data_IF_760883947875
#
_entry.id   IF_760883947875
#
_cell.length_a   1.000
_cell.length_b   1.000
_cell.length_c   1.000
_cell.angle_alpha   90.00
_cell.angle_beta   90.00
_cell.angle_gamma   90.00
#
_symmetry.space_group_name_H-M   'P 1'
#
loop_
_entity.id
_entity.type
_entity.pdbx_description
1 polymer ?
#
# COMPACT_ATOMS: atom_id res chain seq x y z
N UNK A 1 0.32 -16.13 0.50
CA UNK A 1 1.26 -16.50 1.16
C UNK A 1 2.18 -15.84 1.46
N UNK A 2 2.86 -16.06 2.54
CA UNK A 2 4.33 -14.84 2.85
C UNK A 2 5.00 -16.21 2.73
N UNK A 3 6.29 -15.79 2.32
CA UNK A 3 7.15 -17.16 2.14
C UNK A 3 7.61 -17.62 3.74
N UNK A 4 7.61 -18.65 4.09
CA UNK A 4 8.34 -19.14 5.69
C UNK A 4 9.40 -19.00 6.15
N UNK A 5 10.11 -18.42 4.70
CA UNK A 5 11.50 -18.00 5.27
C UNK A 5 11.53 -16.21 5.43
N UNK A 6 10.77 -15.68 5.77
CA UNK A 6 11.16 -14.15 5.56
C UNK A 6 11.04 -14.15 7.56
N UNK A 7 10.49 -15.16 8.41
CA UNK A 7 10.05 -15.06 9.87
C UNK A 7 9.81 -13.98 10.34
N UNK A 8 8.89 -13.84 10.02
CA UNK A 8 7.90 -12.03 10.71
C UNK A 8 6.52 -12.40 11.37
N UNK A 9 6.17 -12.20 12.30
CA UNK A 9 5.02 -12.31 12.85
C UNK A 9 4.06 -12.31 11.96
N UNK A 10 2.92 -13.34 12.79
CA UNK A 10 1.30 -12.93 11.95
C UNK A 10 0.72 -12.25 12.83
N UNK A 11 -0.40 -12.02 12.16
CA UNK A 11 -1.33 -10.25 12.92
C UNK A 11 -2.86 -10.67 11.96
N UNK A 12 -3.60 -10.10 12.40
CA UNK A 12 -4.73 -9.78 11.51
C UNK A 12 -4.91 -8.60 10.73
N UNK A 13 -4.45 -8.59 9.56
CA UNK A 13 -4.33 -7.26 8.68
C UNK A 13 -5.89 -6.85 8.90
N UNK A 14 -5.84 -5.49 8.25
CA UNK A 14 -7.28 -5.18 7.85
C UNK A 14 -7.18 -5.37 6.25
N UNK A 15 -6.59 -5.56 5.52
CA UNK A 15 -6.55 -6.26 4.33
C UNK A 15 -7.17 -5.17 2.84
N UNK A 16 -8.07 -4.33 3.24
CA UNK A 16 -8.13 -3.06 2.70
C UNK A 16 -8.04 -1.92 3.46
N UNK A 17 -6.96 -1.49 3.74
CA UNK A 17 -6.53 -0.16 4.51
C UNK A 17 -6.35 0.91 3.53
N UNK A 18 -6.82 1.80 2.71
CA UNK A 18 -6.82 2.67 2.12
C UNK A 18 -7.39 4.21 2.32
N UNK A 19 -7.80 4.72 1.92
CA UNK A 19 -8.22 6.63 1.88
C UNK A 19 -9.70 6.55 2.15
N UNK A 20 -10.22 5.51 1.75
CA UNK A 20 -11.50 5.68 1.79
C UNK A 20 -12.60 4.79 3.20
N UNK A 21 -11.00 3.96 3.48
CA UNK A 21 -11.68 3.20 4.83
C UNK A 21 -11.02 3.55 6.02
N UNK A 22 -10.59 5.42 6.14
CA UNK A 22 -10.09 5.82 6.96
C UNK A 22 -10.55 6.97 7.02
N UNK A 23 -11.04 7.38 8.17
CA UNK A 23 -12.30 8.65 8.90
C UNK A 23 -11.24 9.20 9.06
N UNK A 24 -11.62 10.77 8.96
CA UNK A 24 -10.54 11.79 9.63
C UNK A 24 -11.58 12.53 10.85
N UNK A 25 -10.64 13.41 11.47
CA UNK A 25 -11.14 14.49 12.50
C UNK A 25 -10.90 15.37 11.63
N UNK A 26 -12.22 16.20 11.20
CA UNK A 26 -11.92 17.96 10.95
C UNK A 26 -11.80 18.58 12.19
N UNK A 27 -11.00 19.74 12.55
CA UNK A 27 -11.46 20.64 13.37
C UNK A 27 -11.78 22.02 12.38
N UNK A 28 -12.77 22.70 13.10
CA UNK A 28 -13.38 24.34 12.49
C UNK A 28 -12.39 24.31 11.47
N UNK A 29 -10.71 25.20 11.92
CA UNK A 29 -9.99 25.95 11.45
C UNK A 29 -9.15 24.77 10.90
N UNK A 30 -9.41 23.84 10.88
CA UNK A 30 -8.07 22.80 9.81
C UNK A 30 -8.69 22.65 8.42
N UNK A 31 -6.82 23.01 7.68
CA UNK A 31 -7.51 23.06 5.94
C UNK A 31 -7.46 21.64 5.91
N UNK A 32 -6.72 20.80 6.25
CA UNK A 32 -6.46 19.25 6.55
C UNK A 32 -6.86 18.51 7.84
N UNK A 33 -7.78 17.50 7.59
CA UNK A 33 -7.52 17.38 8.74
C UNK A 33 -6.83 16.20 9.05
N UNK A 34 -6.14 16.02 10.60
CA UNK A 34 -4.74 15.66 10.61
C UNK A 34 -4.69 14.42 11.47
N UNK A 35 -6.21 13.80 12.36
CA UNK A 35 -5.76 12.77 13.18
C UNK A 35 -7.53 12.36 12.84
N UNK A 36 -6.85 10.52 12.84
CA UNK A 36 -7.53 9.82 12.32
C UNK A 36 -9.18 9.52 13.53
N UNK A 37 -10.03 9.41 13.34
CA UNK A 37 -11.10 8.91 13.15
C UNK A 37 -11.73 7.79 13.90
N UNK A 38 -11.39 7.32 13.07
CA UNK A 38 -11.80 5.69 12.86
C UNK A 38 -11.82 4.71 11.74
N UNK A 39 -11.17 3.74 11.83
CA UNK A 39 -11.27 2.80 10.78
C UNK A 39 -12.40 2.26 10.28
N UNK A 40 -12.60 2.03 9.15
CA UNK A 40 -13.71 1.12 8.73
C UNK A 40 -13.79 0.32 7.53
N UNK A 41 -14.91 -0.78 7.56
CA UNK A 41 -14.95 -1.53 6.40
C UNK A 41 -13.50 -2.82 6.19
N UNK A 42 -13.99 -3.78 7.54
CA UNK A 42 -12.95 -4.78 7.86
C UNK A 42 -13.35 -6.23 6.82
N UNK A 43 -14.30 -5.74 5.75
CA UNK A 43 -14.75 -7.05 5.12
C UNK A 43 -14.04 -8.60 4.64
N UNK A 44 -12.85 -7.72 4.36
CA UNK A 44 -11.91 -8.60 3.85
C UNK A 44 -10.46 -8.97 4.71
N UNK A 45 -10.54 -8.55 6.00
CA UNK A 45 -10.07 -8.95 7.28
C UNK A 45 -9.02 -10.37 6.80
N UNK A 46 -8.04 -10.76 7.53
CA UNK A 46 -7.33 -12.39 6.93
C UNK A 46 -5.73 -12.09 7.98
N UNK A 47 -5.59 -12.86 8.06
CA UNK A 47 -4.10 -13.42 8.97
C UNK A 47 -3.17 -13.47 7.75
N UNK A 48 -2.72 -11.74 8.22
CA UNK A 48 -1.42 -11.54 7.35
C UNK A 48 0.01 -11.07 8.44
N UNK A 49 0.42 -9.73 7.63
CA UNK A 49 1.42 -9.38 8.05
C UNK A 49 1.97 -8.00 8.79
N UNK A 50 2.71 -7.54 9.32
CA UNK A 50 2.93 -6.03 10.12
C UNK A 50 3.13 -4.98 8.68
N UNK A 51 3.22 -5.75 7.44
CA UNK A 51 4.01 -4.75 6.39
C UNK A 51 2.38 -4.77 5.20
N UNK A 52 1.95 -5.82 5.38
CA UNK A 52 0.69 -5.63 4.64
C UNK A 52 -0.12 -4.40 4.38
N UNK A 53 -0.70 -4.00 5.27
CA UNK A 53 -1.65 -2.74 5.47
C UNK A 53 -0.88 -1.45 5.15
N UNK A 54 0.70 -1.53 5.48
CA UNK A 54 1.40 -0.34 5.15
C UNK A 54 1.47 -0.75 3.65
N UNK A 55 1.78 -1.57 2.59
CA UNK A 55 2.16 -1.69 1.16
C UNK A 55 0.34 -2.12 0.23
N UNK A 56 -0.78 -1.55 1.11
CA UNK A 56 -2.02 -1.10 0.80
C UNK A 56 -2.15 0.37 0.59
N UNK A 57 -2.07 1.04 1.39
CA UNK A 57 -2.23 2.42 1.62
C UNK A 57 -0.80 2.86 0.60
N UNK A 58 0.67 2.78 0.77
CA UNK A 58 1.18 3.45 0.20
C UNK A 58 0.75 3.16 -1.30
N UNK A 59 0.40 1.65 -1.73
CA UNK A 59 0.66 1.33 -3.26
C UNK A 59 -0.95 1.64 -4.06
N UNK A 60 -2.01 2.05 -3.33
CA UNK A 60 -3.14 2.57 -3.46
C UNK A 60 -3.62 4.21 -3.63
N UNK A 61 -2.93 4.58 -2.60
CA UNK A 61 -2.94 5.99 -2.21
C UNK A 61 -1.99 6.84 -2.63
N UNK A 62 -0.85 6.93 -2.99
CA UNK A 62 0.29 7.69 -3.38
C UNK A 62 0.20 7.81 -4.74
N UNK A 63 1.03 9.08 -5.33
CA UNK A 63 1.38 8.89 -6.66
C UNK A 63 2.78 7.47 -6.74
N UNK A 64 3.16 7.34 -8.05
CA UNK A 64 4.44 6.16 -8.01
C UNK A 64 5.95 6.60 -8.03
N UNK A 65 5.60 7.98 -8.49
CA UNK A 65 6.74 8.87 -8.49
C UNK A 65 7.27 9.36 -6.88
N UNK A 66 6.52 9.56 -6.09
CA UNK A 66 6.48 9.78 -4.59
C UNK A 66 6.91 8.58 -3.55
N UNK A 67 5.87 7.73 -4.14
CA UNK A 67 6.62 6.89 -3.39
C UNK A 67 7.99 5.77 -3.63
N UNK A 68 8.44 5.88 -4.69
CA UNK A 68 9.50 5.72 -4.99
C UNK A 68 10.90 6.97 -4.39
N UNK A 69 10.43 7.93 -4.07
CA UNK A 69 11.29 8.68 -2.92
C UNK A 69 11.08 8.28 -1.98
N UNK A 70 10.30 8.01 -1.23
CA UNK A 70 9.85 8.13 0.29
C UNK A 70 9.83 6.46 0.54
N UNK A 71 10.16 5.59 0.10
CA UNK A 71 9.66 4.57 0.41
C UNK A 71 10.45 3.64 1.55
N UNK A 72 12.24 3.81 1.32
CA UNK A 72 13.31 4.05 2.30
C UNK A 72 12.84 4.58 3.70
N UNK A 73 12.68 5.94 3.55
CA UNK A 73 12.45 6.85 4.38
C UNK A 73 10.52 6.43 5.46
N UNK A 74 9.60 6.04 4.74
CA UNK A 74 8.23 5.17 5.29
C UNK A 74 9.38 3.62 6.11
N UNK A 75 10.20 2.84 5.21
CA UNK A 75 9.94 1.85 5.87
C UNK A 75 11.10 2.03 7.49
N UNK A 76 11.77 3.29 7.65
CA UNK A 76 12.40 3.72 9.10
C UNK A 76 11.46 4.35 10.03
N UNK A 77 10.79 5.11 9.14
CA UNK A 77 10.05 5.85 9.67
C UNK A 77 8.96 5.07 10.88
N UNK A 78 8.09 4.03 9.99
CA UNK A 78 7.51 3.13 10.31
C UNK A 78 8.08 1.93 11.68
N UNK A 79 9.13 1.38 11.42
CA UNK A 79 9.72 0.77 12.20
C UNK A 79 10.40 1.34 13.07
N UNK A 80 10.93 2.84 13.38
CA UNK A 80 11.15 3.58 14.47
C UNK A 80 9.82 3.66 15.16
N UNK A 81 8.66 4.36 14.83
CA UNK A 81 7.54 4.26 15.45
C UNK A 81 6.81 3.37 16.25
N UNK A 82 7.07 2.12 15.41
CA UNK A 82 6.73 1.02 15.93
C UNK A 82 7.37 0.35 17.10
N UNK A 83 8.79 0.72 17.08
CA UNK A 83 9.49 0.81 18.49
C UNK A 83 9.37 0.99 19.49
N UNK A 84 9.50 2.75 19.39
CA UNK A 84 8.90 3.27 20.62
C UNK A 84 6.83 3.29 20.86
N UNK A 85 6.39 2.65 20.04
CA UNK A 85 5.16 2.36 20.53
C UNK A 85 5.19 1.02 21.64
N UNK A 86 6.00 0.35 21.20
CA UNK A 86 6.18 -0.91 22.20
C UNK A 86 7.15 -0.65 23.65
N UNK A 87 7.90 0.22 23.08
CA UNK A 87 8.50 0.76 24.44
C UNK A 87 7.64 0.54 25.88
N UNK A 88 6.90 1.31 25.91
CA UNK A 88 5.90 1.25 27.44
C UNK A 88 5.24 -0.23 28.42
N UNK A 89 5.30 -1.11 27.12
CA UNK A 89 5.07 -2.13 27.28
C UNK A 89 6.42 -3.44 27.53
N UNK A 90 7.80 -2.86 27.74
CA UNK A 90 8.34 -3.63 27.50
C UNK A 90 8.89 -4.45 26.61
N UNK A 91 8.42 -4.19 25.36
CA UNK A 91 8.72 -5.13 24.22
C UNK A 91 9.33 -3.99 23.39
N UNK A 92 9.58 -5.17 21.98
CA UNK A 92 10.14 -4.70 21.05
C UNK A 92 9.66 -5.15 20.03
N UNK A 93 9.76 -4.84 18.72
CA UNK A 93 9.28 -5.69 17.45
C UNK A 93 10.32 -7.07 17.12
N UNK A 94 9.60 -8.12 17.10
CA UNK A 94 10.44 -9.44 16.86
C UNK A 94 10.82 -9.98 15.49
N UNK A 95 11.08 -8.62 14.76
CA UNK A 95 11.55 -8.75 13.36
C UNK A 95 12.36 -7.76 13.39
N UNK A 96 13.35 -7.75 11.96
CA UNK A 96 13.87 -7.08 11.78
C UNK A 96 13.20 -5.33 10.79
N UNK A 97 14.37 -4.50 10.53
CA UNK A 97 13.89 -3.50 9.27
C UNK A 97 13.89 -4.34 8.14
N UNK A 98 14.99 -5.49 7.82
CA UNK A 98 15.29 -6.03 6.76
C UNK A 98 14.20 -6.78 6.55
N UNK A 99 13.87 -7.72 7.23
CA UNK A 99 12.23 -8.69 7.37
C UNK A 99 11.30 -8.08 7.10
N UNK A 100 11.37 -6.40 7.90
CA UNK A 100 10.45 -6.02 7.09
C UNK A 100 9.94 -5.04 5.33
N UNK A 101 11.25 -4.56 5.50
CA UNK A 101 11.39 -4.41 3.93
C UNK A 101 10.59 -5.35 3.15
N UNK A 102 11.57 -6.95 3.29
CA UNK A 102 11.13 -8.17 2.17
C UNK A 102 9.87 -8.61 2.45
N UNK A 103 9.15 -8.41 3.59
CA UNK A 103 7.68 -8.03 3.83
C UNK A 103 6.85 -7.23 3.36
N UNK A 104 7.38 -6.09 3.23
CA UNK A 104 6.83 -5.51 2.25
C UNK A 104 6.54 -5.70 0.89
N UNK A 105 7.81 -6.25 0.34
CA UNK A 105 7.49 -6.41 -1.27
C UNK A 105 7.20 -7.38 -1.58
N UNK A 106 6.61 -8.42 -0.96
CA UNK A 106 6.01 -9.39 -1.06
C UNK A 106 4.72 -9.04 -1.24
N UNK A 107 4.33 -8.20 -0.25
CA UNK A 107 2.95 -7.35 0.31
C UNK A 107 2.84 -6.46 -1.12
N UNK A 108 3.78 -5.47 -1.28
CA UNK A 108 3.72 -4.86 -2.55
C UNK A 108 3.29 -5.29 -4.26
N UNK A 109 4.05 -6.23 -4.43
CA UNK A 109 3.64 -7.23 -5.20
C UNK A 109 2.32 -7.35 -5.48
N UNK A 110 1.61 -7.82 -4.48
CA UNK A 110 0.27 -8.93 -4.60
C UNK A 110 -0.59 -7.23 -4.56
N UNK A 111 -0.38 -5.91 -3.80
CA UNK A 111 -1.00 -4.70 -3.63
C UNK A 111 -1.38 -4.28 -5.04
N UNK A 112 -0.26 -4.38 -5.88
CA UNK A 112 0.00 -3.89 -7.44
C UNK A 112 -0.84 -4.66 -8.34
N UNK A 113 -0.70 -5.87 -8.30
CA UNK A 113 -1.95 -6.63 -8.86
C UNK A 113 -3.74 -6.63 -8.45
N UNK A 114 -3.49 -6.22 -7.65
CA UNK A 114 -4.91 -5.45 -6.58
C UNK A 114 -5.43 -4.12 -7.53
N UNK A 115 -4.30 -3.46 -7.72
CA UNK A 115 -4.55 -2.33 -7.82
C UNK A 115 -4.82 -2.03 -9.57
N UNK A 116 -4.29 -2.97 -10.24
CA UNK A 116 -4.78 -2.83 -12.13
C UNK A 116 -6.54 -3.60 -11.89
N UNK A 117 -6.61 -4.31 -10.54
CA UNK A 117 -7.98 -4.44 -10.86
C UNK A 117 -8.95 -3.80 -10.60
N UNK A 118 -8.63 -3.14 -9.66
CA UNK A 118 -9.15 -1.72 -9.25
C UNK A 118 -9.34 -0.74 -9.99
N UNK A 119 -8.15 -0.51 -10.87
CA UNK A 119 -8.38 0.60 -11.59
C UNK A 119 -9.17 0.50 -13.42
N UNK A 120 -8.92 -1.09 -13.46
CA UNK A 120 -10.21 -1.47 -14.66
C UNK A 120 -11.60 -1.36 -14.18
N UNK A 121 -12.01 -1.64 -12.95
CA UNK A 121 -13.25 -1.78 -12.35
C UNK A 121 -14.01 -0.51 -12.36
N UNK A 122 -13.06 0.68 -11.58
CA UNK A 122 -13.69 1.80 -11.15
C UNK A 122 -13.78 2.49 -12.60
N UNK A 123 -13.97 2.47 -13.90
CA UNK A 123 -13.69 3.08 -15.41
C UNK A 123 -15.45 2.74 -15.62
N UNK A 124 -16.29 3.23 -14.54
CA UNK A 124 -17.56 2.64 -14.51
C UNK A 124 -18.36 3.80 -15.32
N UNK A 125 -18.94 3.92 -16.57
CA UNK A 125 -19.24 5.00 -17.44
C UNK A 125 -20.45 5.87 -16.86
N UNK A 126 -20.97 6.93 -16.00
CA UNK A 126 -22.44 7.55 -15.70
C UNK A 126 -22.51 8.51 -17.04
N UNK A 127 -23.72 8.58 -17.14
CA UNK A 127 -23.86 9.94 -18.31
C UNK A 127 -23.16 11.05 -17.77
N UNK A 128 -22.32 11.23 -17.45
CA UNK A 128 -21.36 12.57 -17.32
C UNK A 128 -21.56 14.02 -18.25
N UNK A 129 -21.67 15.26 -17.55
CA UNK A 129 -21.70 15.92 -18.54
C UNK A 129 -20.12 16.10 -19.21
N UNK A 130 -19.86 17.70 -20.41
CA UNK A 130 -18.71 17.29 -21.25
C UNK A 130 -17.85 17.43 -19.54
N UNK A 131 -17.74 18.81 -19.02
CA UNK A 131 -16.74 18.64 -18.36
C UNK A 131 -16.44 17.96 -17.19
N UNK A 132 -17.31 16.93 -16.15
CA UNK A 132 -16.94 16.01 -15.63
C UNK A 132 -16.54 14.70 -16.72
N UNK A 133 -16.90 14.47 -17.66
CA UNK A 133 -16.27 13.87 -18.61
C UNK A 133 -14.71 13.90 -18.58
N UNK A 134 -13.93 14.99 -19.09
CA UNK A 134 -12.63 15.37 -19.23
C UNK A 134 -11.92 15.38 -17.15
N UNK A 135 -12.63 15.79 -16.73
CA UNK A 135 -12.25 15.26 -15.19
C UNK A 135 -12.20 13.69 -14.82
N UNK A 136 -12.96 12.92 -15.46
CA UNK A 136 -12.70 11.66 -15.08
C UNK A 136 -11.92 11.14 -15.92
N UNK A 137 -11.54 11.50 -16.94
CA UNK A 137 -10.66 11.57 -18.14
C UNK A 137 -9.08 11.02 -17.28
N UNK A 138 -9.06 12.42 -16.74
CA UNK A 138 -7.64 13.00 -16.12
C UNK A 138 -7.23 11.83 -14.99
N UNK A 139 -8.59 11.35 -14.17
CA UNK A 139 -8.57 10.52 -13.01
C UNK A 139 -8.03 9.27 -13.16
N UNK A 140 -8.87 8.73 -14.74
CA UNK A 140 -8.70 7.56 -15.38
C UNK A 140 -7.49 7.44 -15.53
N UNK A 141 -6.24 8.36 -16.14
CA UNK A 141 -4.92 8.22 -16.61
C UNK A 141 -4.56 8.36 -15.49
N UNK A 142 -4.57 9.01 -14.56
CA UNK A 142 -3.80 9.08 -13.08
C UNK A 142 -3.79 7.55 -12.61
N UNK A 143 -4.73 7.10 -12.66
CA UNK A 143 -4.88 5.66 -11.93
C UNK A 143 -4.78 4.80 -12.43
N UNK A 144 -4.58 4.45 -14.08
CA UNK A 144 -3.99 3.45 -15.11
C UNK A 144 -2.29 3.96 -14.66
N UNK A 145 -1.70 5.78 -14.49
CA UNK A 145 -0.71 5.68 -14.68
C UNK A 145 0.29 5.14 -12.98
N UNK A 146 -0.46 5.45 -12.35
CA UNK A 146 -0.35 4.61 -10.71
C UNK A 146 0.10 3.29 -10.72
N UNK A 147 -1.22 2.38 -11.20
CA UNK A 147 -1.30 0.79 -11.56
C UNK A 147 0.41 0.62 -12.48
N UNK A 148 0.90 1.57 -14.09
CA UNK A 148 1.53 0.79 -14.53
C UNK A 148 3.08 0.99 -13.87
N UNK A 149 2.99 2.42 -12.38
CA UNK A 149 4.14 2.68 -11.93
C UNK A 149 4.45 1.30 -11.08
N UNK A 150 3.10 0.60 -10.27
CA UNK A 150 3.25 -0.36 -9.21
C UNK A 150 4.06 -1.20 -9.92
N UNK A 151 3.32 -1.76 -11.35
CA UNK A 151 3.81 -2.50 -11.99
C UNK A 151 5.30 -2.75 -12.35
N UNK A 152 5.49 -1.38 -13.21
CA UNK A 152 7.18 -1.25 -12.95
C UNK A 152 7.84 -2.01 -12.09
N UNK A 153 7.62 -1.54 -10.60
CA UNK A 153 8.41 -1.74 -9.41
C UNK A 153 8.11 -3.22 -8.71
N UNK A 154 6.49 -3.84 -8.95
CA UNK A 154 6.86 -5.14 -9.23
C UNK A 154 8.16 -6.11 -9.72
N UNK A 155 8.04 -5.81 -11.00
CA UNK A 155 9.17 -6.25 -12.19
C UNK A 155 10.14 -5.97 -11.37
N UNK A 156 10.92 -5.00 -11.21
CA UNK A 156 12.58 -4.36 -10.39
C UNK A 156 12.37 -5.23 -8.93
N UNK A 157 11.38 -5.53 -8.22
CA UNK A 157 11.34 -6.90 -6.70
C UNK A 157 11.32 -7.87 -7.51
N UNK A 158 10.87 -8.61 -8.69
CA UNK A 158 11.13 -9.78 -8.82
C UNK A 158 12.44 -9.78 -9.34
N UNK A 159 12.93 -9.64 -10.34
CA UNK A 159 14.40 -9.95 -10.76
C UNK A 159 15.05 -9.55 -9.18
N UNK A 160 14.99 -8.79 -8.35
CA UNK A 160 15.64 -8.80 -7.39
C UNK A 160 15.90 -10.20 -6.52
N UNK A 161 14.60 -10.31 -6.12
CA UNK A 161 14.07 -11.63 -5.24
C UNK A 161 14.14 -13.32 -5.67
N UNK A 162 13.74 -12.86 -6.94
CA UNK A 162 13.47 -14.35 -7.69
C UNK A 162 14.05 -14.02 -9.28
N UNK A 163 14.92 -14.04 -9.33
CA UNK A 163 15.23 -13.61 -10.46
C UNK A 163 15.38 -14.89 -12.03
N UNK A 164 15.20 -16.29 -11.20
CA UNK A 164 14.69 -17.16 -11.71
C UNK A 164 12.96 -17.72 -11.82
N UNK A 165 12.70 -16.29 -11.72
CA UNK A 165 10.80 -16.35 -12.58
C UNK A 165 10.86 -15.63 -13.80
N UNK A 166 11.97 -14.63 -13.87
CA UNK A 166 12.21 -13.78 -15.17
C UNK A 166 12.53 -14.48 -15.99
N UNK A 167 11.80 -14.66 -17.22
CA UNK A 167 12.29 -16.03 -18.33
C UNK A 167 12.79 -14.54 -19.34
N UNK A 168 13.93 -14.40 -19.75
CA UNK A 168 14.39 -13.82 -20.58
C UNK A 168 14.01 -14.15 -22.04
N UNK A 169 13.20 -13.63 -22.87
CA UNK A 169 12.51 -14.19 -24.12
C UNK A 169 13.90 -14.39 -25.06
N UNK A 170 14.21 -15.63 -25.37
CA UNK A 170 15.14 -15.80 -26.38
C UNK A 170 15.00 -15.58 -27.94
#
# INVERSE_FOLDING_TARGET
MIPYRIRIPTLIAFGDLWMNNIMWKKKDNDLFPTEIAAFIDFQVSFEGNPAFDLARVICTCTDGDVRRELETYIFDFYYEHLTKFMEPSGKKPEFSVKQFERAYEYAFMNQAFHLVYIVMFLQIKEELSKKEKSIQEAINEKNLLRAKRAMDDTVKILEMIHPEWIIEEA
#
